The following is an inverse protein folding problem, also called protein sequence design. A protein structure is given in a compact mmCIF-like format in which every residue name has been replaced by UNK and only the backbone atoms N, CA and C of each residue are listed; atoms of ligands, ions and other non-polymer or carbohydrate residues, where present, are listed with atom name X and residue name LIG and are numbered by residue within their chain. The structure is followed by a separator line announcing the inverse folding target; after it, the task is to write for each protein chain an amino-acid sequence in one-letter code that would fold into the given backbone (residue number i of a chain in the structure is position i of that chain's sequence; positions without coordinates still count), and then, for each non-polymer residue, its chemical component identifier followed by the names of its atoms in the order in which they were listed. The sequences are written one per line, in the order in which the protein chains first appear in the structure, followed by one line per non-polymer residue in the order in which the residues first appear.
data_IF_427228779075
#
_entry.id   IF_427228779075
#
_cell.length_a   1.000
_cell.length_b   1.000
_cell.length_c   1.000
_cell.angle_alpha   90.00
_cell.angle_beta   90.00
_cell.angle_gamma   90.00
#
_symmetry.space_group_name_H-M   'P 1'
#
loop_
_entity.id
_entity.type
_entity.pdbx_description
1 polymer ?
#
# COMPACT_ATOMS: atom_id res chain seq x y z
N UNK A 1 -24.33 -1.01 9.81
CA UNK A 1 -22.76 -1.03 8.90
C UNK A 1 -21.93 -1.95 10.08
N UNK A 2 -21.51 -2.96 10.18
CA UNK A 2 -21.19 -3.95 11.44
C UNK A 2 -20.08 -4.09 11.37
N UNK A 3 -19.24 -5.24 12.13
CA UNK A 3 -17.85 -5.21 12.47
C UNK A 3 -17.52 -5.97 11.07
N UNK A 4 -18.22 -7.01 10.57
CA UNK A 4 -17.99 -7.64 8.80
C UNK A 4 -17.77 -6.87 7.96
N UNK A 5 -18.81 -5.86 7.75
CA UNK A 5 -18.07 -4.60 6.81
C UNK A 5 -16.37 -4.10 6.93
N UNK A 6 -16.22 -3.85 8.18
CA UNK A 6 -14.97 -3.30 8.85
C UNK A 6 -13.71 -4.27 8.41
N UNK A 7 -13.89 -5.38 8.11
CA UNK A 7 -13.34 -6.56 8.23
C UNK A 7 -12.90 -6.84 6.63
N UNK A 8 -13.83 -6.57 6.18
CA UNK A 8 -14.12 -6.60 4.36
C UNK A 8 -13.50 -5.61 4.40
N UNK A 9 -13.79 -4.62 4.45
CA UNK A 9 -12.55 -3.55 3.92
C UNK A 9 -11.24 -3.53 4.30
N UNK A 10 -10.92 -3.63 5.75
CA UNK A 10 -9.09 -4.12 6.35
C UNK A 10 -8.46 -5.10 5.30
N UNK A 11 -9.15 -6.39 5.11
CA UNK A 11 -8.67 -7.14 4.17
C UNK A 11 -8.52 -6.83 2.89
N UNK A 12 -9.66 -6.18 2.36
CA UNK A 12 -9.63 -5.49 1.35
C UNK A 12 -8.32 -4.50 1.06
N UNK A 13 -8.11 -3.51 1.64
CA UNK A 13 -7.10 -2.96 1.35
C UNK A 13 -5.46 -3.82 1.93
N UNK A 14 -5.71 -4.48 2.78
CA UNK A 14 -4.20 -5.20 3.80
C UNK A 14 -3.48 -5.69 2.73
N UNK A 15 -4.87 -6.77 2.10
CA UNK A 15 -3.94 -8.06 1.08
C UNK A 15 -3.15 -6.66 -0.27
N UNK A 16 -4.05 -6.33 -0.86
CA UNK A 16 -3.30 -5.73 -1.78
C UNK A 16 -2.09 -4.47 -1.46
N UNK A 17 -2.25 -4.15 -0.39
CA UNK A 17 -0.53 -3.07 0.21
C UNK A 17 0.16 -4.14 0.39
N UNK A 18 -0.23 -5.06 0.85
CA UNK A 18 0.97 -6.39 1.31
C UNK A 18 1.79 -6.82 0.18
N UNK A 19 1.14 -7.56 -0.90
CA UNK A 19 1.90 -7.37 -2.27
C UNK A 19 2.04 -6.58 -2.99
N UNK A 20 2.25 -4.91 -2.71
CA UNK A 20 2.32 -4.03 -3.23
C UNK A 20 3.61 -3.21 -2.80
N UNK A 21 3.41 -3.53 -1.60
CA UNK A 21 5.04 -2.59 -0.45
C UNK A 21 6.34 -3.73 -0.96
N UNK A 22 6.72 -4.86 -1.07
CA UNK A 22 7.96 -5.39 -1.69
C UNK A 22 8.23 -4.64 -2.85
N UNK A 23 7.18 -4.58 -3.81
CA UNK A 23 7.41 -4.01 -5.27
C UNK A 23 7.48 -2.54 -5.29
N UNK A 24 7.10 -2.14 -4.43
CA UNK A 24 7.84 -0.11 -3.90
C UNK A 24 9.61 -0.31 -3.28
N UNK A 25 9.96 -1.58 -3.38
CA UNK A 25 11.32 -1.91 -2.53
C UNK A 25 10.78 -1.42 -0.84
N UNK A 26 9.52 -1.73 -0.35
CA UNK A 26 9.09 -1.29 1.18
C UNK A 26 9.23 -2.94 1.99
N UNK A 27 9.06 -2.53 3.63
CA UNK A 27 9.14 -3.44 3.85
C UNK A 27 7.81 -3.89 4.29
N UNK A 28 7.80 -5.44 3.91
CA UNK A 28 6.38 -5.79 3.99
C UNK A 28 5.51 -5.81 5.47
N UNK A 29 6.16 -5.47 6.31
CA UNK A 29 5.44 -5.25 7.76
C UNK A 29 4.97 -4.30 7.74
N UNK A 30 4.93 -3.11 6.77
CA UNK A 30 4.14 -2.05 6.85
C UNK A 30 2.77 -1.96 6.22
N UNK A 31 2.57 -3.69 5.57
CA UNK A 31 1.37 -3.52 5.20
C UNK A 31 0.63 -3.95 6.73
N UNK A 32 1.12 -4.63 8.38
CA UNK A 32 0.21 -4.80 8.76
C UNK A 32 -0.36 -3.50 9.58
N UNK A 33 0.08 -2.17 8.99
CA UNK A 33 -0.31 -0.59 9.65
C UNK A 33 -1.63 -0.84 8.57
N UNK A 34 -1.99 -1.08 7.51
CA UNK A 34 -3.25 -1.00 6.73
C UNK A 34 -4.05 -2.28 7.66
N UNK A 35 -3.61 -2.74 8.50
CA UNK A 35 -4.25 -3.34 9.08
C UNK A 35 -6.05 -1.77 10.14
N UNK A 36 -5.14 -0.97 10.26
CA UNK A 36 -6.32 0.02 10.36
C UNK A 36 -6.28 0.94 9.28
N UNK A 37 -7.50 0.22 8.36
CA UNK A 37 -8.02 1.23 7.00
C UNK A 37 -7.96 2.79 7.04
N UNK A 38 -7.46 3.74 7.99
CA UNK A 38 -7.02 5.19 7.67
C UNK A 38 -5.29 4.85 7.60
N UNK A 39 -4.74 3.90 8.13
CA UNK A 39 -3.22 3.84 8.28
C UNK A 39 -2.74 3.14 6.32
N UNK A 40 -3.82 2.29 6.10
CA UNK A 40 -3.78 2.05 4.76
C UNK A 40 -3.66 2.90 3.75
N UNK A 41 -4.61 3.64 3.73
CA UNK A 41 -4.71 5.27 2.99
C UNK A 41 -3.50 5.84 3.25
N UNK A 42 -2.44 6.12 4.20
CA UNK A 42 -1.24 6.45 4.39
C UNK A 42 -0.22 5.90 3.61
N UNK A 43 -0.21 4.92 4.06
CA UNK A 43 0.79 4.12 3.28
C UNK A 43 0.65 4.14 1.81
N UNK A 44 -0.35 3.82 1.22
CA UNK A 44 -0.75 4.39 -0.60
C UNK A 44 -0.64 5.66 -0.67
N UNK A 45 -0.63 6.78 0.08
CA UNK A 45 -0.45 7.94 -0.30
C UNK A 45 1.39 8.01 -0.57
N UNK A 46 2.10 7.48 0.36
CA UNK A 46 3.48 7.44 0.80
C UNK A 46 4.02 6.93 -0.79
N UNK A 47 3.43 5.55 -1.04
CA UNK A 47 3.71 5.03 -2.39
C UNK A 47 3.65 5.56 -3.72
N UNK A 48 2.09 6.20 -4.09
CA UNK A 48 1.71 7.44 -4.63
C UNK A 48 3.34 8.54 -4.59
N UNK A 49 3.90 9.02 -3.75
CA UNK A 49 4.64 10.03 -3.90
C UNK A 49 6.32 9.63 -4.17
N UNK A 50 6.37 8.26 -3.63
CA UNK A 50 7.98 7.79 -3.69
C UNK A 50 7.78 7.26 -5.37
N UNK A 51 8.99 7.58 -5.70
CA UNK A 51 9.83 7.24 -7.09
C UNK A 51 10.05 5.57 -7.05
N UNK A 52 9.25 5.22 -8.15
CA UNK A 52 9.42 4.17 -8.53
C UNK A 52 10.68 3.58 -9.33
N UNK A 53 11.05 2.10 -8.95
CA UNK A 53 12.04 1.78 -9.71
C UNK A 53 11.78 1.88 -11.11
N UNK A 54 12.27 2.65 -11.84
CA UNK A 54 11.60 2.66 -13.36
C UNK A 54 11.03 4.00 -14.08
N UNK A 55 10.78 5.36 -12.98
CA UNK A 55 10.73 6.01 -13.83
C UNK A 55 11.83 7.04 -14.20
N UNK A 56 13.31 6.74 -13.75
CA UNK A 56 14.59 6.97 -14.16
C UNK A 56 14.96 6.02 -15.97
N UNK A 57 14.18 5.68 -16.48
CA UNK A 57 14.17 5.60 -17.84
C UNK A 57 13.26 6.17 -18.74
N UNK A 58 12.63 6.74 -18.35
CA UNK A 58 11.59 7.63 -19.63
C UNK A 58 12.55 9.38 -19.55
N UNK A 59 13.18 9.68 -19.10
CA UNK A 59 13.86 11.02 -19.13
C UNK A 59 15.31 10.22 -20.37
N UNK A 60 15.21 9.37 -21.29
CA UNK A 60 16.66 8.99 -21.67
C UNK A 60 16.07 8.89 -22.92
N UNK A 61 14.48 9.35 -23.47
CA UNK A 61 14.56 9.23 -24.71
C UNK A 61 13.96 10.69 -25.20
#
# INVERSE_FOLDING_TARGET
MGILSWLVSAVLLGVPLYRLLPRAGMNPLLALLALVPFAGIVVLWIIAFRSWPGDNVSERF
#
